data_IF_337387053224
#
_entry.id   IF_337387053224
#
_cell.length_a   1.000
_cell.length_b   1.000
_cell.length_c   1.000
_cell.angle_alpha   90.00
_cell.angle_beta   90.00
_cell.angle_gamma   90.00
#
_symmetry.space_group_name_H-M   'P 1'
#
loop_
_entity.id
_entity.type
_entity.pdbx_description
1 polymer ?
#
# COMPACT_ATOMS: atom_id res chain seq x y z
N UNK A 1 27.74 10.81 5.89
CA UNK A 1 26.36 10.81 4.91
C UNK A 1 25.49 10.78 5.38
N UNK A 2 25.11 11.80 5.64
CA UNK A 2 23.19 11.61 6.36
C UNK A 2 21.94 10.88 5.51
N UNK A 3 22.09 9.10 5.40
CA UNK A 3 21.18 8.62 4.59
C UNK A 3 19.78 9.53 4.43
N UNK A 4 19.19 9.66 2.96
CA UNK A 4 18.30 10.12 2.20
C UNK A 4 16.80 9.65 3.43
N UNK A 5 16.24 10.45 3.96
CA UNK A 5 14.73 9.23 4.56
C UNK A 5 14.00 8.43 3.65
N UNK A 6 13.66 7.33 4.25
CA UNK A 6 13.32 6.43 3.39
C UNK A 6 11.72 6.68 3.37
N UNK A 7 11.05 6.53 2.28
CA UNK A 7 9.19 7.13 2.08
C UNK A 7 8.57 6.16 3.04
N UNK A 8 8.81 5.52 4.07
CA UNK A 8 8.18 5.06 5.06
C UNK A 8 8.30 5.91 6.39
N UNK A 9 9.54 6.30 6.26
CA UNK A 9 10.12 6.89 7.67
C UNK A 9 9.56 8.58 7.30
N UNK A 10 9.43 9.43 6.16
CA UNK A 10 8.52 10.20 5.93
C UNK A 10 6.91 10.17 6.32
N UNK A 11 6.45 9.25 5.93
CA UNK A 11 4.92 9.17 6.02
C UNK A 11 4.88 8.44 7.55
N UNK A 12 5.79 8.23 8.29
CA UNK A 12 5.40 8.72 9.95
C UNK A 12 5.94 9.72 10.57
N UNK A 13 7.07 10.92 9.87
CA UNK A 13 7.25 12.49 10.13
C UNK A 13 5.83 12.85 10.08
N UNK A 14 5.13 12.92 8.74
CA UNK A 14 3.81 13.34 8.36
C UNK A 14 2.75 12.82 9.15
N UNK A 15 2.67 11.88 9.42
CA UNK A 15 1.05 11.02 10.63
C UNK A 15 1.37 12.25 12.19
N UNK A 16 2.85 12.41 12.37
CA UNK A 16 3.08 12.75 13.70
C UNK A 16 2.81 14.00 13.43
N UNK A 17 3.36 14.76 12.34
CA UNK A 17 3.03 16.39 12.01
C UNK A 17 1.72 16.53 12.12
N UNK A 18 0.43 15.70 12.25
CA UNK A 18 -0.72 15.69 11.44
C UNK A 18 -1.71 15.45 13.05
N UNK A 19 -0.88 14.97 14.01
CA UNK A 19 -1.04 14.57 15.30
C UNK A 19 -0.99 15.56 16.17
N UNK A 20 -0.29 16.38 16.27
CA UNK A 20 0.78 16.93 16.76
C UNK A 20 0.01 18.40 16.93
N UNK A 21 -0.08 18.82 15.72
CA UNK A 21 -0.57 20.21 15.38
C UNK A 21 -1.84 20.59 15.32
N UNK A 22 -1.31 22.57 16.11
CA UNK A 22 -2.54 22.76 16.86
C UNK A 22 -3.48 23.33 15.95
N UNK A 23 -3.11 23.43 14.68
CA UNK A 23 -4.35 24.19 12.90
C UNK A 23 -3.64 23.87 11.85
N UNK A 24 -4.08 23.82 11.03
CA UNK A 24 -3.91 23.35 9.37
C UNK A 24 -2.82 24.36 9.00
N UNK A 25 -2.46 26.06 9.68
CA UNK A 25 -1.64 26.34 9.54
C UNK A 25 -0.25 26.28 10.09
N UNK A 26 0.04 25.54 11.16
CA UNK A 26 0.99 24.94 12.17
C UNK A 26 1.44 23.58 11.35
N UNK A 27 0.31 22.67 10.71
CA UNK A 27 0.58 21.40 10.15
C UNK A 27 1.25 21.74 9.04
N UNK A 28 0.74 22.81 8.28
CA UNK A 28 1.76 23.11 6.69
C UNK A 28 3.33 23.87 7.32
N UNK A 29 3.30 24.78 8.28
CA UNK A 29 4.78 25.18 8.46
C UNK A 29 5.27 24.13 8.68
N UNK A 30 5.07 23.09 9.68
CA UNK A 30 5.61 21.74 10.20
C UNK A 30 6.05 21.26 9.24
N UNK A 31 5.05 20.49 8.27
CA UNK A 31 5.76 19.96 6.68
C UNK A 31 6.66 20.77 6.52
N UNK A 32 6.58 22.01 6.20
CA UNK A 32 7.54 22.65 5.26
C UNK A 32 8.90 22.76 5.56
N UNK A 33 9.14 23.05 7.39
CA UNK A 33 10.35 22.81 8.14
C UNK A 33 10.94 21.69 7.92
N UNK A 34 9.93 20.93 7.83
CA UNK A 34 10.65 19.07 7.64
C UNK A 34 10.90 18.35 6.11
N UNK A 35 10.74 19.36 4.88
CA UNK A 35 10.71 18.72 3.81
C UNK A 35 9.54 17.63 3.36
N UNK A 36 8.63 17.87 3.98
CA UNK A 36 7.30 16.74 4.34
C UNK A 36 6.58 17.21 2.87
N UNK A 37 6.52 18.09 2.52
CA UNK A 37 5.49 18.58 1.38
C UNK A 37 5.70 18.44 0.42
N UNK A 38 6.64 17.67 -0.17
CA UNK A 38 6.87 16.70 -1.45
C UNK A 38 5.82 15.80 -1.48
N UNK A 39 4.77 15.75 -1.57
CA UNK A 39 3.55 14.94 -2.07
C UNK A 39 4.27 13.43 -2.79
N UNK A 40 4.56 12.79 -2.13
CA UNK A 40 4.92 11.23 -2.86
C UNK A 40 3.14 11.13 -3.35
N UNK A 41 2.96 10.43 -4.19
CA UNK A 41 1.71 9.80 -4.91
C UNK A 41 1.09 9.06 -3.16
N UNK A 42 0.30 9.23 -3.33
CA UNK A 42 -0.82 8.62 -1.81
C UNK A 42 -0.70 7.04 -2.17
N UNK A 43 -0.81 6.66 -1.35
CA UNK A 43 -0.58 5.03 -1.51
C UNK A 43 -2.09 4.09 -2.15
N UNK A 44 -2.63 3.53 -3.00
CA UNK A 44 -3.47 3.35 -3.74
C UNK A 44 -4.58 2.85 -2.68
N UNK A 45 -5.31 3.79 -2.36
CA UNK A 45 -6.81 3.45 -1.35
C UNK A 45 -7.10 1.77 -1.78
N UNK A 46 -6.49 1.13 -0.65
CA UNK A 46 -6.71 -0.34 -0.08
C UNK A 46 -8.00 -0.56 -0.04
N UNK A 47 -8.36 -0.79 -1.76
CA UNK A 47 -10.47 -1.15 -1.42
C UNK A 47 -10.86 -2.14 -0.59
N UNK A 48 -11.72 -1.75 0.44
CA UNK A 48 -12.35 -2.69 1.48
C UNK A 48 -12.76 -4.23 0.88
N UNK A 49 -11.50 -5.10 1.45
CA UNK A 49 -11.81 -6.49 0.93
C UNK A 49 -13.19 -6.81 1.40
N UNK A 50 -13.88 -6.75 0.53
CA UNK A 50 -15.17 -7.38 0.35
C UNK A 50 -15.24 -8.97 0.46
N UNK A 51 -16.40 -9.67 0.92
CA UNK A 51 -16.05 -11.04 0.52
C UNK A 51 -16.05 -11.49 -0.78
N UNK A 52 -15.12 -11.97 -1.57
CA UNK A 52 -14.54 -12.33 -2.62
C UNK A 52 -15.72 -12.67 -3.58
N UNK A 53 -16.41 -12.04 -4.41
CA UNK A 53 -17.43 -12.93 -4.74
C UNK A 53 -16.97 -14.43 -5.76
N UNK A 54 -17.47 -15.24 -6.19
CA UNK A 54 -17.31 -16.66 -6.53
C UNK A 54 -16.59 -15.99 -8.17
N UNK A 55 -16.84 -15.35 -8.68
CA UNK A 55 -16.53 -15.42 -10.05
C UNK A 55 -15.25 -14.58 -10.10
N UNK A 56 -14.68 -13.78 -9.01
CA UNK A 56 -13.13 -13.32 -8.53
C UNK A 56 -12.43 -14.48 -8.06
N UNK A 57 -12.89 -15.60 -7.19
CA UNK A 57 -12.04 -16.52 -6.83
C UNK A 57 -11.85 -17.38 -7.85
N UNK A 58 -12.61 -17.68 -9.17
CA UNK A 58 -12.90 -18.29 -10.02
C UNK A 58 -11.57 -17.96 -11.03
N UNK A 59 -11.42 -16.48 -11.20
CA UNK A 59 -10.81 -15.83 -12.18
C UNK A 59 -9.13 -15.61 -11.60
N UNK A 60 -9.12 -15.85 -10.46
CA UNK A 60 -7.78 -15.83 -9.34
C UNK A 60 -7.41 -17.58 -9.69
N UNK A 61 -8.24 -18.61 -9.36
CA UNK A 61 -7.56 -19.55 -9.91
C UNK A 61 -7.35 -20.25 -10.96
N UNK A 62 -7.85 -19.53 -11.84
CA UNK A 62 -7.84 -20.05 -13.11
C UNK A 62 -6.79 -20.63 -13.89
N UNK A 63 -5.18 -19.46 -13.45
CA UNK A 63 -4.00 -20.25 -13.85
C UNK A 63 -3.54 -21.47 -13.08
N UNK A 64 -4.08 -21.53 -12.00
CA UNK A 64 -3.52 -22.68 -10.96
C UNK A 64 -4.35 -23.98 -11.74
N UNK A 65 -5.54 -23.75 -12.20
CA UNK A 65 -6.62 -24.65 -12.68
C UNK A 65 -6.10 -25.78 -13.51
N UNK A 66 -5.45 -24.49 -14.80
CA UNK A 66 -4.17 -25.29 -15.96
C UNK A 66 -3.63 -26.13 -15.37
N UNK A 67 -2.70 -26.13 -14.23
CA UNK A 67 -1.83 -27.24 -13.46
C UNK A 67 -2.20 -28.17 -13.35
N UNK A 68 -3.66 -28.44 -12.91
CA UNK A 68 -4.08 -29.35 -12.43
C UNK A 68 -4.59 -30.23 -13.46
N UNK A 69 -4.77 -30.21 -14.83
CA UNK A 69 -5.05 -30.76 -15.72
C UNK A 69 -4.09 -31.35 -16.64
N UNK A 70 -3.10 -31.07 -16.03
CA UNK A 70 -1.44 -31.34 -16.78
C UNK A 70 -0.70 -32.45 -15.88
N UNK A 71 -1.61 -32.84 -14.52
CA UNK A 71 -1.06 -33.62 -13.89
C UNK A 71 -0.97 -35.39 -15.12
N UNK A 72 0.07 -35.86 -15.58
CA UNK A 72 -0.02 -36.92 -16.21
C UNK A 72 -0.87 -37.99 -15.03
N UNK A 73 -1.98 -38.50 -15.79
CA UNK A 73 -2.45 -40.34 -15.21
C UNK A 73 -1.46 -41.06 -14.85
N UNK A 74 -1.33 -41.27 -13.30
CA UNK A 74 0.23 -41.83 -12.96
C UNK A 74 -0.21 -43.34 -13.42
N UNK A 75 1.31 -43.92 -14.49
CA UNK A 75 1.41 -45.16 -14.09
C UNK A 75 0.82 -46.12 -13.23
N UNK A 76 -0.09 -46.55 -13.95
CA UNK A 76 -0.62 -48.26 -13.46
C UNK A 76 -1.48 -48.98 -14.47
#
# INVERSE_FOLDING_TARGET
MLAEPTSEERSRAVRVVQRYAHDSHDEAELKAMLGLDRAEPAPPRRRPHGPLSADELHDMLAPFAAERSRRPDGAR
#
